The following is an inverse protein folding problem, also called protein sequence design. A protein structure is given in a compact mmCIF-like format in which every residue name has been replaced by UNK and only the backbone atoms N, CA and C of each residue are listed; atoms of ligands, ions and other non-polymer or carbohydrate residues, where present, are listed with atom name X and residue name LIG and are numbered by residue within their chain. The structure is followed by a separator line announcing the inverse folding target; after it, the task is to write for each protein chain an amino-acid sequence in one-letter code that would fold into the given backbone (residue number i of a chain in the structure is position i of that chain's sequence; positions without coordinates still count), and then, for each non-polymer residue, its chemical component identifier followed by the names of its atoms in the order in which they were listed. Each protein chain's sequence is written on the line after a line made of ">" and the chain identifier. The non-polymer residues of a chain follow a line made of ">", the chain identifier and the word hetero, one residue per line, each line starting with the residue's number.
data_IF_645945411431
#
_entry.id   IF_645945411431
#
_cell.length_a   1.000
_cell.length_b   1.000
_cell.length_c   1.000
_cell.angle_alpha   90.00
_cell.angle_beta   90.00
_cell.angle_gamma   90.00
#
_symmetry.space_group_name_H-M   'P 1'
#
loop_
_entity.id
_entity.type
_entity.pdbx_description
1 polymer ?
#
# COMPACT_ATOMS: atom_id res chain seq x y z
N UNK A 1 -6.39 -15.75 -5.00
CA UNK A 1 -6.40 -14.95 -6.09
C UNK A 1 -5.75 -13.90 -5.52
N UNK A 2 -6.50 -13.12 -4.02
CA UNK A 2 -5.68 -12.01 -3.74
C UNK A 2 -4.42 -11.49 -3.25
N UNK A 3 -3.95 -13.32 -2.46
CA UNK A 3 -2.53 -12.90 -2.23
C UNK A 3 -1.31 -13.53 -3.43
N UNK A 4 -1.96 -13.72 -4.70
CA UNK A 4 -0.88 -13.50 -5.64
C UNK A 4 -0.41 -12.68 -6.37
N UNK A 5 -1.54 -11.56 -5.87
CA UNK A 5 -1.18 -10.19 -6.00
C UNK A 5 -0.35 -9.61 -5.07
N UNK A 6 -0.56 -9.87 -3.82
CA UNK A 6 0.21 -9.17 -2.66
C UNK A 6 1.19 -9.85 -2.83
N UNK A 7 1.67 -10.87 -3.18
CA UNK A 7 2.80 -11.56 -3.40
C UNK A 7 3.70 -10.76 -4.58
N UNK A 8 3.43 -10.28 -5.93
CA UNK A 8 3.47 -10.12 -6.77
C UNK A 8 4.38 -8.42 -6.06
N UNK A 9 3.51 -7.59 -5.84
CA UNK A 9 3.32 -6.11 -4.53
C UNK A 9 4.55 -6.43 -4.26
N UNK A 10 4.50 -7.08 -3.13
CA UNK A 10 6.04 -7.78 -2.03
C UNK A 10 7.22 -7.81 -2.94
N UNK A 11 7.46 -8.49 -4.04
CA UNK A 11 8.48 -8.50 -4.62
C UNK A 11 8.87 -7.19 -5.33
N UNK A 12 7.79 -6.11 -6.17
CA UNK A 12 7.90 -5.24 -7.07
C UNK A 12 8.51 -4.28 -6.06
N UNK A 13 7.47 -3.91 -5.24
CA UNK A 13 7.44 -2.91 -4.03
C UNK A 13 8.83 -2.83 -3.23
N UNK A 14 9.69 -4.15 -3.39
CA UNK A 14 11.11 -4.52 -2.61
C UNK A 14 12.08 -3.98 -2.95
N UNK A 15 12.10 -3.80 -4.56
CA UNK A 15 13.33 -3.36 -5.21
C UNK A 15 12.39 -2.22 -5.39
N UNK A 16 11.59 -1.55 -6.32
CA UNK A 16 11.30 0.11 -6.73
C UNK A 16 11.42 1.02 -5.27
N UNK A 17 10.67 0.78 -4.32
CA UNK A 17 10.83 1.23 -2.68
C UNK A 17 11.70 2.22 -2.72
N UNK A 18 12.66 1.02 -2.01
CA UNK A 18 13.87 1.81 -1.60
C UNK A 18 14.87 2.70 -2.75
N UNK A 19 14.94 1.84 -4.13
CA UNK A 19 15.87 2.60 -4.82
C UNK A 19 15.22 3.66 -5.13
N UNK A 20 13.59 3.75 -5.61
CA UNK A 20 13.46 5.60 -5.54
C UNK A 20 13.37 6.34 -4.55
N UNK A 21 13.45 6.00 -3.09
CA UNK A 21 14.15 6.91 -2.05
C UNK A 21 15.18 6.82 -1.81
N UNK A 22 16.37 5.76 -2.74
CA UNK A 22 17.65 6.30 -2.43
C UNK A 22 17.80 7.29 -3.76
N UNK A 23 17.53 7.48 -4.63
CA UNK A 23 17.74 8.14 -5.81
C UNK A 23 17.01 9.37 -5.40
N UNK A 24 15.79 9.42 -4.77
CA UNK A 24 15.19 10.93 -4.27
C UNK A 24 16.56 11.58 -3.57
N UNK A 25 16.94 10.63 -2.51
CA UNK A 25 17.52 11.45 -1.34
C UNK A 25 19.40 11.20 -1.84
N UNK A 26 19.78 10.94 -2.50
CA UNK A 26 20.82 11.17 -3.26
C UNK A 26 20.77 12.55 -4.21
N UNK A 27 19.40 13.18 -4.68
CA UNK A 27 19.56 13.88 -5.33
C UNK A 27 19.23 15.63 -4.45
N UNK A 28 18.96 15.12 -3.05
CA UNK A 28 18.82 16.31 -2.11
C UNK A 28 20.02 15.90 -1.18
N UNK A 29 21.38 15.09 -1.63
CA UNK A 29 22.62 15.23 -0.97
C UNK A 29 22.53 14.52 0.43
N UNK A 30 21.85 13.61 0.51
CA UNK A 30 21.57 13.25 2.00
C UNK A 30 22.58 12.36 2.47
N UNK A 31 22.89 12.40 3.24
CA UNK A 31 24.18 11.25 4.12
C UNK A 31 23.73 9.93 3.74
N UNK A 32 25.20 8.96 4.10
CA UNK A 32 24.62 7.64 3.80
C UNK A 32 24.23 6.87 4.99
N UNK A 33 24.09 7.41 6.02
CA UNK A 33 23.21 7.01 7.19
C UNK A 33 21.69 7.26 6.98
N UNK A 34 21.26 7.67 6.00
CA UNK A 34 20.30 8.21 5.75
C UNK A 34 19.21 6.94 4.62
N UNK A 35 20.07 6.60 3.92
CA UNK A 35 19.67 5.81 3.01
C UNK A 35 18.91 4.87 3.22
N UNK A 36 18.18 4.20 2.24
CA UNK A 36 17.47 2.88 2.79
C UNK A 36 18.38 1.65 2.53
N UNK A 37 18.14 0.71 3.31
CA UNK A 37 18.58 -0.11 3.13
C UNK A 37 18.20 -1.60 2.92
N UNK A 38 18.45 -2.43 1.65
CA UNK A 38 17.81 -3.68 1.05
C UNK A 38 18.53 -4.49 2.10
N UNK A 39 18.02 -5.59 2.95
CA UNK A 39 18.66 -6.53 3.77
C UNK A 39 18.04 -7.94 3.15
N UNK A 40 18.55 -8.66 2.30
CA UNK A 40 18.27 -9.64 1.64
C UNK A 40 17.63 -10.62 2.21
N UNK A 41 17.87 -11.04 3.62
CA UNK A 41 17.30 -12.41 4.17
C UNK A 41 16.02 -11.35 4.37
N UNK A 42 15.33 -10.75 5.07
CA UNK A 42 14.41 -9.51 5.16
C UNK A 42 13.35 -9.49 4.36
N UNK A 43 14.10 -9.13 2.69
CA UNK A 43 13.37 -9.76 1.55
C UNK A 43 12.72 -10.50 1.45
N UNK A 44 13.59 -11.78 1.39
CA UNK A 44 13.04 -13.11 1.08
C UNK A 44 12.15 -13.81 2.52
N UNK A 45 12.53 -13.01 3.75
CA UNK A 45 11.40 -13.44 4.55
C UNK A 45 10.39 -12.87 4.41
N UNK A 46 9.65 -11.41 3.95
CA UNK A 46 8.38 -11.11 3.69
C UNK A 46 7.79 -11.46 2.32
N UNK A 47 8.54 -12.03 1.23
CA UNK A 47 7.77 -12.45 0.49
C UNK A 47 7.41 -13.98 0.89
N UNK A 48 8.06 -14.93 1.49
CA UNK A 48 7.76 -15.89 1.68
C UNK A 48 7.09 -16.34 2.57
N UNK A 49 6.63 -15.51 4.11
CA UNK A 49 5.99 -15.13 4.51
C UNK A 49 4.22 -14.85 3.88
N UNK A 50 4.24 -14.06 2.69
CA UNK A 50 3.32 -13.34 1.74
C UNK A 50 2.91 -15.27 1.53
N UNK A 51 3.14 -16.02 0.95
CA UNK A 51 3.36 -17.45 0.71
C UNK A 51 2.57 -17.92 1.68
N UNK A 52 2.78 -18.28 2.32
CA UNK A 52 2.76 -18.96 3.59
C UNK A 52 1.77 -18.58 4.46
N UNK A 53 1.18 -17.64 4.54
CA UNK A 53 0.35 -16.87 5.08
C UNK A 53 -1.17 -16.52 4.14
N UNK A 54 -1.13 -16.88 2.96
CA UNK A 54 -1.49 -16.28 1.83
C UNK A 54 -2.22 -17.89 1.74
N UNK A 55 -1.82 -19.03 2.02
CA UNK A 55 -1.89 -20.85 1.46
C UNK A 55 -2.60 -20.75 3.15
N UNK A 56 -1.82 -20.79 4.30
CA UNK A 56 -2.88 -20.47 5.43
C UNK A 56 -3.93 -20.07 5.83
N UNK A 57 -4.64 -18.91 5.46
CA UNK A 57 -5.75 -18.60 5.15
C UNK A 57 -6.79 -19.17 4.36
N UNK A 58 -6.22 -19.44 3.10
CA UNK A 58 -7.18 -20.10 2.08
C UNK A 58 -7.54 -21.66 2.50
N UNK A 59 -6.99 -22.00 2.96
CA UNK A 59 -7.25 -23.81 3.71
C UNK A 59 -7.35 -23.54 4.43
N UNK A 60 -7.14 -22.81 6.05
CA UNK A 60 -7.76 -22.42 7.39
C UNK A 60 -8.08 -21.13 7.75
N UNK A 61 -9.02 -20.44 7.60
CA UNK A 61 -9.16 -18.97 7.10
C UNK A 61 -9.37 -18.36 8.48
N UNK A 62 -9.77 -19.48 9.70
CA UNK A 62 -10.17 -18.92 10.86
C UNK A 62 -9.37 -19.66 12.00
N UNK A 63 -7.93 -19.87 11.38
CA UNK A 63 -7.36 -21.09 12.82
C UNK A 63 -6.00 -20.67 13.56
N UNK A 64 -5.65 -21.09 14.11
CA UNK A 64 -4.85 -20.38 15.30
C UNK A 64 -3.06 -20.45 14.34
N UNK A 65 -3.24 -21.33 13.11
CA UNK A 65 -2.06 -21.25 12.10
C UNK A 65 -2.27 -20.23 11.25
N UNK A 66 -3.62 -20.04 10.49
CA UNK A 66 -3.32 -18.70 9.64
C UNK A 66 -2.88 -17.00 11.00
N UNK A 67 -3.44 -17.38 12.12
CA UNK A 67 -3.15 -15.78 12.75
C UNK A 67 -1.91 -15.74 12.92
N UNK A 68 -1.07 -16.67 13.40
CA UNK A 68 0.22 -16.88 13.71
C UNK A 68 0.99 -16.46 12.55
N UNK A 69 0.66 -17.20 11.08
CA UNK A 69 1.17 -17.02 10.19
C UNK A 69 1.36 -15.03 9.46
N UNK A 70 0.25 -14.70 9.84
CA UNK A 70 -0.34 -13.29 9.35
C UNK A 70 0.36 -12.54 10.40
N UNK A 71 0.44 -12.92 11.59
CA UNK A 71 0.90 -12.14 12.70
C UNK A 71 2.72 -11.95 12.89
N UNK A 72 3.27 -12.88 12.37
CA UNK A 72 4.70 -13.10 11.85
C UNK A 72 4.89 -11.95 10.46
N UNK A 73 4.23 -12.59 9.41
CA UNK A 73 4.06 -11.47 8.25
C UNK A 73 4.21 -10.27 8.29
N UNK A 74 2.87 -9.52 9.40
CA UNK A 74 3.00 -8.59 10.06
C UNK A 74 4.25 -7.50 10.36
N UNK A 75 5.02 -8.59 11.65
CA UNK A 75 6.00 -8.07 11.93
C UNK A 75 7.08 -8.05 11.02
N UNK A 76 7.26 -9.01 9.93
CA UNK A 76 8.71 -8.92 8.77
C UNK A 76 8.00 -7.71 7.79
N UNK A 77 6.99 -7.95 7.60
CA UNK A 77 6.79 -6.44 6.56
C UNK A 77 7.27 -5.16 7.42
N UNK A 78 6.88 -5.02 8.22
CA UNK A 78 7.01 -3.77 9.30
C UNK A 78 8.51 -3.36 9.57
N UNK A 79 8.91 -4.57 9.76
CA UNK A 79 10.77 -4.70 10.25
C UNK A 79 11.17 -3.81 8.60
N UNK A 80 10.66 -5.07 7.39
CA UNK A 80 11.35 -4.45 6.08
C UNK A 80 11.27 -2.99 5.70
N UNK A 81 10.13 -2.25 6.06
CA UNK A 81 9.47 -0.98 5.84
C UNK A 81 10.56 0.11 6.67
N UNK A 82 10.27 -0.76 7.61
CA UNK A 82 11.59 0.09 8.57
C UNK A 82 12.90 0.36 7.82
N UNK A 83 13.49 -0.17 6.83
CA UNK A 83 14.60 -0.30 6.59
C UNK A 83 14.75 0.68 5.50
N UNK A 84 13.49 1.60 4.69
CA UNK A 84 13.02 2.24 3.23
C UNK A 84 13.41 3.53 3.26
N UNK A 85 13.92 3.93 4.70
CA UNK A 85 13.53 5.57 5.39
C UNK A 85 12.88 6.34 4.86
N UNK A 86 11.30 5.90 4.41
CA UNK A 86 9.80 6.06 3.96
C UNK A 86 9.84 7.66 4.75
N UNK A 87 9.82 7.79 5.88
CA UNK A 87 9.39 9.21 6.73
C UNK A 87 10.63 10.46 6.26
N UNK A 88 11.83 10.15 5.55
CA UNK A 88 12.60 11.41 4.99
C UNK A 88 11.96 11.97 3.65
N UNK A 89 10.77 11.13 3.14
CA UNK A 89 10.34 11.31 1.78
C UNK A 89 9.10 12.00 2.53
N UNK A 90 8.80 12.98 3.10
CA UNK A 90 7.10 13.61 3.22
C UNK A 90 7.69 15.01 2.58
N UNK A 91 8.52 15.86 2.23
CA UNK A 91 8.40 16.25 0.54
C UNK A 91 7.90 16.33 -0.14
N UNK A 92 7.80 14.79 -0.59
CA UNK A 92 7.78 14.56 -1.65
C UNK A 92 6.61 13.24 -1.76
N UNK A 93 5.21 13.76 -2.29
CA UNK A 93 4.24 13.03 -1.86
C UNK A 93 4.27 11.37 -3.04
N UNK A 94 4.66 11.65 -4.43
CA UNK A 94 4.93 10.55 -4.73
C UNK A 94 5.76 9.33 -4.84
N UNK A 95 6.11 9.62 -3.28
CA UNK A 95 6.96 8.51 -2.74
C UNK A 95 6.86 8.22 -1.53
N UNK A 96 6.34 9.34 -0.78
CA UNK A 96 5.64 8.88 0.84
C UNK A 96 4.46 7.87 0.03
N UNK A 97 3.86 8.31 -0.76
CA UNK A 97 2.23 7.15 -0.57
C UNK A 97 2.97 5.96 -1.35
N UNK A 98 4.02 5.30 -1.77
CA UNK A 98 3.98 4.39 -1.66
C UNK A 98 4.64 3.56 -0.53
N UNK A 99 5.60 3.93 0.47
CA UNK A 99 5.30 3.98 1.18
C UNK A 99 4.14 3.65 2.71
N UNK A 100 3.89 4.65 1.96
CA UNK A 100 2.16 4.69 3.10
C UNK A 100 1.14 3.24 2.62
N UNK A 101 1.17 2.93 1.17
CA UNK A 101 0.66 1.43 0.78
C UNK A 101 1.22 0.58 1.10
N UNK A 102 2.42 0.57 1.30
CA UNK A 102 3.43 -0.58 1.81
C UNK A 102 2.38 -0.97 3.14
N UNK A 103 2.92 -0.11 3.93
CA UNK A 103 2.55 0.26 5.24
C UNK A 103 1.24 -0.45 5.35
N UNK A 104 0.17 -0.57 4.20
CA UNK A 104 -0.97 -1.02 4.91
C UNK A 104 -0.54 -3.27 4.84
N UNK A 105 0.01 -3.62 4.06
CA UNK A 105 0.67 -4.87 4.49
C UNK A 105 0.57 -4.92 5.62
N UNK A 106 1.73 -4.85 6.17
CA UNK A 106 1.34 -5.05 8.25
C UNK A 106 0.56 -5.20 8.77
N UNK A 107 -0.61 -3.72 8.49
CA UNK A 107 -1.67 -3.16 8.90
C UNK A 107 -2.50 -4.61 8.94
N UNK A 108 -2.62 -5.17 7.40
CA UNK A 108 -3.46 -5.68 6.83
C UNK A 108 -3.50 -7.17 7.78
N UNK A 109 -2.26 -7.62 7.90
CA UNK A 109 -2.16 -9.11 8.08
C UNK A 109 -2.34 -8.72 10.03
N UNK A 110 -2.28 -8.09 10.70
CA UNK A 110 -1.92 -7.61 11.99
C UNK A 110 -3.44 -7.67 12.21
N UNK A 111 -4.50 -7.05 10.75
CA UNK A 111 -6.19 -7.11 11.28
C UNK A 111 -6.56 -8.67 11.05
N UNK A 112 -5.97 -9.15 9.81
CA UNK A 112 -5.98 -10.83 9.73
C UNK A 112 -5.68 -11.38 11.09
N UNK A 113 -4.57 -11.35 11.77
CA UNK A 113 -4.23 -11.86 12.72
C UNK A 113 -5.09 -12.20 14.16
N UNK A 114 -5.37 -10.47 14.23
CA UNK A 114 -6.27 -11.04 15.20
C UNK A 114 -7.92 -10.87 15.32
N UNK A 115 -8.13 -11.18 13.73
CA UNK A 115 -9.47 -12.07 13.28
C UNK A 115 -9.17 -13.32 13.98
N UNK A 116 -8.32 -14.23 13.43
CA UNK A 116 -8.02 -15.31 14.16
C UNK A 116 -8.29 -15.82 15.38
N UNK A 117 -7.89 -14.74 16.00
CA UNK A 117 -7.53 -15.15 17.62
C UNK A 117 -8.78 -14.69 18.28
N UNK A 118 -10.11 -14.30 17.68
CA UNK A 118 -10.88 -14.53 18.90
C UNK A 118 -11.72 -13.04 18.47
N UNK A 119 -11.31 -12.05 17.26
CA UNK A 119 -12.48 -10.81 17.21
C UNK A 119 -12.77 -11.05 15.57
N UNK A 120 -14.14 -11.57 15.42
CA UNK A 120 -14.39 -12.12 14.34
C UNK A 120 -14.71 -10.75 13.12
N UNK A 121 -13.42 -10.44 12.75
CA UNK A 121 -13.80 -9.06 11.16
C UNK A 121 -12.84 -9.64 9.84
N UNK A 122 -13.07 -10.83 9.44
CA UNK A 122 -12.49 -10.91 8.58
C UNK A 122 -12.76 -10.19 6.96
N UNK A 123 -13.69 -9.76 7.24
CA UNK A 123 -14.09 -8.69 6.25
C UNK A 123 -12.95 -7.28 5.92
N UNK A 124 -12.42 -7.05 7.24
CA UNK A 124 -11.96 -6.02 7.25
C UNK A 124 -10.26 -6.60 6.92
N UNK A 125 -9.80 -7.49 7.40
CA UNK A 125 -8.47 -7.85 6.97
C UNK A 125 -8.16 -7.92 5.63
N UNK A 126 -9.74 -8.69 5.03
CA UNK A 126 -9.33 -8.78 3.55
C UNK A 126 -9.23 -7.28 2.52
N UNK A 127 -10.26 -6.00 3.07
CA UNK A 127 -10.01 -4.82 2.56
C UNK A 127 -8.78 -4.26 2.92
N UNK A 128 -8.12 -4.28 3.95
CA UNK A 128 -6.91 -3.68 4.45
C UNK A 128 -6.19 -4.17 3.88
N UNK A 129 -5.89 -5.69 2.90
CA UNK A 129 -5.06 -5.80 2.11
C UNK A 129 -5.09 -5.22 0.68
N UNK A 130 -6.60 -5.60 0.22
CA UNK A 130 -6.85 -4.88 -1.17
C UNK A 130 -6.95 -3.49 -1.46
N UNK A 131 -7.98 -2.80 -0.43
CA UNK A 131 -8.08 -1.42 -0.74
C UNK A 131 -6.62 -0.62 -0.26
N UNK A 132 -6.06 -0.98 0.97
CA UNK A 132 -4.71 -0.30 1.18
C UNK A 132 -3.71 -1.03 0.54
N UNK A 133 -3.20 -2.25 0.42
CA UNK A 133 -2.14 -2.49 -0.27
C UNK A 133 -2.13 -2.55 -1.76
N UNK A 134 -3.00 -2.88 -2.16
CA UNK A 134 -3.06 -3.82 -3.66
C UNK A 134 -3.84 -2.14 -4.45
N UNK A 135 -4.68 -1.34 -4.14
CA UNK A 135 -5.09 -0.28 -4.40
C UNK A 135 -4.26 0.74 -4.53
N UNK A 136 -3.70 0.90 -3.42
CA UNK A 136 -2.39 2.29 -2.56
C UNK A 136 -1.50 1.75 -3.57
N UNK A 137 -1.10 0.38 -3.53
CA UNK A 137 0.36 0.39 -5.13
C UNK A 137 0.00 0.67 -6.34
N UNK A 138 -0.81 0.51 -6.42
CA UNK A 138 -1.68 1.27 -8.29
C UNK A 138 -1.96 2.34 -8.34
N UNK A 139 -2.68 3.11 -7.22
CA UNK A 139 -2.39 4.64 -7.20
C UNK A 139 -0.91 5.43 -7.38
N UNK A 140 -0.46 4.35 -6.37
CA UNK A 140 1.28 5.60 -6.18
C UNK A 140 1.85 4.96 -7.46
N UNK A 141 2.02 3.98 -8.19
CA UNK A 141 2.93 3.57 -9.01
C UNK A 141 2.40 4.58 -10.39
N UNK A 142 0.76 4.10 -10.55
CA UNK A 142 0.28 4.88 -11.79
C UNK A 142 0.70 5.88 -12.19
N UNK A 143 0.64 6.52 -10.63
CA UNK A 143 1.18 8.75 -10.65
C UNK A 143 2.22 8.72 -11.09
N UNK A 144 2.79 7.96 -10.44
CA UNK A 144 4.25 8.27 -10.73
C UNK A 144 4.79 8.01 -12.01
N UNK A 145 4.41 6.81 -12.69
CA UNK A 145 4.74 6.07 -14.02
C UNK A 145 4.00 6.71 -15.03
N UNK A 146 3.21 7.49 -14.88
CA UNK A 146 2.08 8.76 -15.89
C UNK A 146 2.98 9.51 -16.49
N UNK A 147 3.75 10.14 -14.98
CA UNK A 147 4.79 11.67 -15.42
C UNK A 147 5.95 11.33 -16.17
N UNK A 148 6.76 9.93 -15.27
CA UNK A 148 8.06 9.76 -15.73
C UNK A 148 8.00 9.32 -16.92
N UNK A 149 6.98 8.49 -17.53
CA UNK A 149 7.17 8.35 -18.97
C UNK A 149 6.84 9.03 -20.15
N UNK A 150 5.92 9.65 -19.70
CA UNK A 150 5.28 10.62 -20.81
C UNK A 150 6.51 12.16 -20.42
N UNK A 151 8.00 12.35 -20.10
CA UNK A 151 8.57 13.44 -19.97
C UNK A 151 8.41 14.35 -18.64
N UNK A 152 7.10 14.08 -17.94
CA UNK A 152 6.58 15.13 -17.16
C UNK A 152 7.66 15.00 -15.74
N UNK A 153 7.82 16.31 -15.16
CA UNK A 153 8.09 16.62 -13.88
C UNK A 153 7.54 15.76 -12.85
N UNK A 154 8.45 15.04 -12.23
CA UNK A 154 7.91 13.82 -11.10
C UNK A 154 7.15 15.16 -9.90
N UNK A 155 5.72 15.38 -9.92
CA UNK A 155 5.52 16.55 -9.10
C UNK A 155 3.84 16.08 -9.10
N UNK A 156 3.58 15.46 -7.78
CA UNK A 156 1.79 15.90 -7.53
C UNK A 156 1.41 17.30 -7.31
N UNK A 157 0.23 17.11 -8.23
CA UNK A 157 -0.33 18.36 -8.15
C UNK A 157 -1.11 17.93 -6.94
N UNK A 158 -1.87 19.09 -6.57
CA UNK A 158 -2.91 19.48 -5.21
C UNK A 158 -3.84 18.13 -5.54
N UNK A 159 -4.67 17.96 -6.93
CA UNK A 159 -5.29 16.66 -6.77
C UNK A 159 -5.27 15.78 -6.60
N UNK A 160 -3.97 15.27 -6.77
CA UNK A 160 -3.41 13.75 -6.78
C UNK A 160 -2.98 13.48 -5.14
N UNK A 161 -2.69 14.40 -4.72
CA UNK A 161 -2.47 14.53 -3.31
C UNK A 161 -3.97 14.16 -2.35
N UNK A 162 -5.11 14.42 -2.97
CA UNK A 162 -6.20 14.94 -2.23
C UNK A 162 -6.75 13.33 -2.87
N UNK A 163 -6.77 12.99 -3.72
CA UNK A 163 -6.59 11.41 -4.28
C UNK A 163 -6.19 10.53 -3.12
N UNK A 164 -5.07 10.52 -2.43
CA UNK A 164 -4.11 10.08 -1.67
C UNK A 164 -4.78 9.73 -0.42
N UNK A 165 -5.14 10.87 -0.02
CA UNK A 165 -6.05 11.06 1.01
C UNK A 165 -6.98 10.38 1.10
N UNK A 166 -8.03 10.73 0.15
CA UNK A 166 -9.54 10.15 -0.29
C UNK A 166 -9.33 8.58 0.05
N UNK A 167 -8.22 7.92 -0.71
CA UNK A 167 -8.17 6.46 -0.55
C UNK A 167 -7.61 6.11 0.45
N UNK A 168 -6.58 6.74 1.33
CA UNK A 168 -6.60 6.16 2.88
C UNK A 168 -7.77 6.13 3.59
N UNK A 169 -8.79 7.33 3.60
CA UNK A 169 -10.06 7.58 3.88
C UNK A 169 -11.03 6.33 3.58
N UNK A 170 -11.34 6.37 2.68
CA UNK A 170 -11.42 5.18 2.04
C UNK A 170 -11.19 3.10 2.77
N UNK A 171 -10.23 3.44 2.87
CA UNK A 171 -9.57 2.26 3.86
C UNK A 171 -9.81 2.31 5.20
N UNK A 172 -9.62 3.52 6.40
CA UNK A 172 -10.06 3.57 7.38
C UNK A 172 -11.46 3.23 7.64
N UNK A 173 -12.20 4.12 6.86
CA UNK A 173 -13.42 4.04 7.02
C UNK A 173 -14.02 2.58 7.03
N UNK A 174 -13.67 1.77 5.69
CA UNK A 174 -13.96 0.39 5.23
C UNK A 174 -13.86 -0.37 6.77
N UNK A 175 -12.66 -0.08 7.21
CA UNK A 175 -12.09 -0.82 8.15
C UNK A 175 -12.70 -1.01 9.53
N UNK A 176 -13.40 0.28 9.78
CA UNK A 176 -13.86 0.56 10.97
C UNK A 176 -15.27 0.20 10.55
N UNK A 177 -16.13 0.13 9.99
CA UNK A 177 -17.57 -0.42 9.61
C UNK A 177 -17.99 -1.56 10.73
N UNK A 178 -17.34 -2.94 10.57
CA UNK A 178 -17.48 -3.60 11.73
C UNK A 178 -17.42 -4.06 12.98
N UNK A 179 -17.00 -2.99 13.08
CA UNK A 179 -16.76 -2.07 14.66
C UNK A 179 -17.84 -1.13 15.33
N UNK A 180 -18.67 -0.60 14.48
CA UNK A 180 -19.69 0.10 14.13
C UNK A 180 -20.76 -0.34 14.41
N UNK A 181 -21.46 -1.54 14.42
CA UNK A 181 -22.93 -2.36 14.99
C UNK A 181 -23.54 -1.74 13.31
N UNK A 182 -24.60 -1.42 13.94
CA UNK A 182 -26.01 -0.68 13.16
C UNK A 182 -25.39 0.63 12.15
N UNK A 183 -23.92 0.86 12.42
CA UNK A 183 -23.58 1.87 11.56
C UNK A 183 -23.13 1.32 10.23
N UNK A 184 -22.77 0.35 10.07
CA UNK A 184 -22.27 -0.58 9.34
C UNK A 184 -22.51 -0.37 7.50
N UNK A 185 -23.61 -0.56 7.06
CA UNK A 185 -24.15 -0.27 6.06
C UNK A 185 -23.72 1.44 5.62
N UNK A 186 -23.88 2.61 6.44
CA UNK A 186 -23.76 3.47 6.62
C UNK A 186 -22.37 3.89 6.04
N UNK A 187 -21.25 2.93 6.82
CA UNK A 187 -19.83 3.00 6.69
C UNK A 187 -19.70 2.55 5.38
N UNK A 188 -20.47 1.66 4.46
CA UNK A 188 -19.92 1.03 3.15
C UNK A 188 -20.45 1.79 2.19
N UNK A 189 -21.56 2.60 2.17
CA UNK A 189 -21.81 3.46 1.68
C UNK A 189 -20.97 4.94 1.66
N UNK A 190 -20.64 5.46 2.85
CA UNK A 190 -19.51 6.26 2.61
C UNK A 190 -17.92 6.06 2.28
N UNK A 191 -17.65 4.90 2.96
CA UNK A 191 -16.73 4.45 2.16
C UNK A 191 -16.76 4.04 0.60
N UNK A 192 -17.55 3.57 -0.24
CA UNK A 192 -18.02 3.44 -1.49
C UNK A 192 -17.92 4.80 -2.12
N UNK A 193 -18.69 6.19 -1.65
CA UNK A 193 -18.71 7.24 -2.17
C UNK A 193 -17.02 7.89 -2.21
N UNK A 194 -16.87 7.96 -1.11
CA UNK A 194 -14.98 8.19 -1.41
C UNK A 194 -14.38 7.73 -1.90
N UNK A 195 -14.45 6.37 -2.23
CA UNK A 195 -14.02 5.63 -3.32
C UNK A 195 -14.22 6.20 -4.69
N UNK A 196 -14.94 6.45 -5.43
CA UNK A 196 -15.71 6.76 -6.54
C UNK A 196 -14.92 7.94 -6.96
N UNK A 197 -15.18 8.98 -6.14
CA UNK A 197 -14.89 10.57 -6.19
C UNK A 197 -13.27 10.46 -6.03
N UNK A 198 -12.48 9.84 -5.48
CA UNK A 198 -10.96 9.51 -5.81
C UNK A 198 -10.74 8.85 -6.78
N UNK A 199 -11.29 7.96 -7.14
CA UNK A 199 -10.66 7.09 -8.84
C UNK A 199 -11.38 8.24 -9.92
N UNK A 200 -12.76 8.75 -9.87
CA UNK A 200 -12.77 10.01 -10.52
C UNK A 200 -11.55 11.17 -10.79
N UNK A 201 -11.47 11.59 -9.47
CA UNK A 201 -10.32 12.62 -9.45
C UNK A 201 -8.72 11.98 -10.45
N UNK A 202 -8.88 10.79 -9.75
CA UNK A 202 -7.73 10.02 -10.60
C UNK A 202 -7.58 10.09 -11.79
N UNK A 203 -8.43 9.57 -12.25
CA UNK A 203 -8.88 9.66 -13.87
C UNK A 203 -8.94 11.29 -14.30
N UNK A 204 -9.39 12.21 -13.91
CA UNK A 204 -9.39 13.71 -14.45
C UNK A 204 -7.93 13.90 -15.13
N UNK A 205 -7.01 13.43 -13.71
CA UNK A 205 -5.38 13.75 -13.79
C UNK A 205 -4.66 13.47 -14.75
N UNK A 206 -4.95 11.76 -14.76
CA UNK A 206 -4.00 11.09 -15.69
C UNK A 206 -4.31 10.62 -16.68
N UNK A 207 -5.85 10.80 -17.06
CA UNK A 207 -6.39 10.68 -18.26
C UNK A 207 -5.90 11.20 -19.73
N UNK A 208 -5.52 12.74 -19.19
CA UNK A 208 -5.11 13.79 -20.55
C UNK A 208 -3.78 13.92 -20.33
N UNK A 209 -3.20 12.93 -19.51
CA UNK A 209 -1.56 13.31 -19.20
C UNK A 209 -1.22 11.77 -20.52
N UNK A 210 -2.01 10.73 -20.17
CA UNK A 210 -1.69 9.51 -21.01
C UNK A 210 -2.10 9.33 -22.68
N UNK A 211 -3.07 10.35 -22.60
CA UNK A 211 -3.80 10.60 -23.92
C UNK A 211 -2.48 11.79 -24.69
N UNK A 212 -1.99 12.63 -24.00
CA UNK A 212 -1.11 13.55 -24.71
C UNK A 212 0.27 12.83 -25.41
N UNK A 213 0.79 13.40 -26.39
CA UNK A 213 2.29 13.48 -26.81
C UNK A 213 2.79 13.52 -25.22
N UNK A 214 4.44 12.80 -25.67
CA UNK A 214 5.32 13.00 -24.38
C UNK A 214 5.74 14.71 -24.83
N UNK A 215 6.42 15.37 -23.54
CA UNK A 215 6.51 16.78 -23.49
C UNK A 215 8.26 17.01 -23.75
N UNK A 216 8.74 15.68 -23.75
CA UNK A 216 10.45 16.34 -24.15
C UNK A 216 10.98 15.17 -25.55
N UNK A 217 9.46 15.40 -26.65
CA UNK A 217 9.24 15.00 -28.07
C UNK A 217 9.14 16.35 -28.76
#
# INVERSE_FOLDING_TARGET
>A
AVHVILFLVAVIAGRIIPSFTANWLSAQGAKENAMPRVVPALDIAAIVMTIVTGIAITFAPVSPVSGIAALLAAFIHAARLSQWSGLRTVGEPLLLVLHIAYLWFPLGYAVAAFSAFGNYLPSAALHGLTIGVITGMIIAMMSRVSLGHTGRPLRAVRITVLVYVLWMLTALIRLSGPLLGDLYILTVETAATIWMVAFVLFAWVYWPILMKPRVDQ
#
